data_IF_475981353345
#
_entry.id   IF_475981353345
#
_cell.length_a   1.000
_cell.length_b   1.000
_cell.length_c   1.000
_cell.angle_alpha   90.00
_cell.angle_beta   90.00
_cell.angle_gamma   90.00
#
_symmetry.space_group_name_H-M   'P 1'
#
loop_
_entity.id
_entity.type
_entity.pdbx_description
1 polymer ?
#
# COMPACT_ATOMS: atom_id res chain seq x y z
N UNK A 1 -9.20 18.77 -11.85
CA UNK A 1 -11.01 18.59 -11.37
C UNK A 1 -11.76 19.20 -11.23
N UNK A 2 -12.95 18.83 -11.07
CA UNK A 2 -14.17 19.56 -10.57
C UNK A 2 -15.36 18.74 -9.76
N UNK A 3 -16.39 19.02 -9.70
CA UNK A 3 -17.49 18.64 -8.92
C UNK A 3 -18.54 18.83 -8.19
N UNK A 4 -19.60 19.13 -8.11
CA UNK A 4 -20.25 19.97 -7.12
C UNK A 4 -21.22 18.97 -6.58
N UNK A 5 -22.22 19.20 -5.80
CA UNK A 5 -23.54 18.18 -4.93
C UNK A 5 -23.35 16.84 -4.78
N UNK A 6 -23.83 16.06 -5.31
CA UNK A 6 -23.64 14.33 -5.02
C UNK A 6 -23.23 14.04 -6.39
N UNK A 7 -22.30 14.69 -6.76
CA UNK A 7 -21.40 14.46 -8.19
C UNK A 7 -20.59 13.38 -8.17
N UNK A 8 -20.72 12.31 -7.42
CA UNK A 8 -20.14 11.11 -7.58
C UNK A 8 -18.92 10.47 -6.88
N UNK A 9 -17.39 9.94 -6.85
CA UNK A 9 -16.70 9.21 -6.28
C UNK A 9 -15.33 9.74 -6.47
N UNK A 10 -15.26 11.08 -7.17
CA UNK A 10 -13.86 11.86 -7.46
C UNK A 10 -12.79 11.42 -7.99
N UNK A 11 -12.83 9.98 -8.60
CA UNK A 11 -12.28 9.15 -9.30
C UNK A 11 -11.88 9.53 -10.92
N UNK A 12 -12.00 10.83 -11.31
CA UNK A 12 -12.41 10.98 -12.48
C UNK A 12 -11.44 10.74 -13.61
N UNK A 13 -11.87 10.30 -15.07
CA UNK A 13 -10.91 10.33 -15.85
C UNK A 13 -10.40 12.10 -16.31
N UNK A 14 -8.78 12.06 -16.49
CA UNK A 14 -7.99 13.06 -16.54
C UNK A 14 -7.35 12.81 -15.25
N UNK A 15 -7.30 12.01 -14.20
CA UNK A 15 -6.80 11.92 -13.24
C UNK A 15 -5.76 10.57 -12.86
N UNK A 16 -4.82 10.77 -12.32
CA UNK A 16 -4.21 9.34 -12.12
C UNK A 16 -4.90 8.22 -11.09
N UNK A 17 -5.99 9.13 -10.46
CA UNK A 17 -6.75 8.39 -9.33
C UNK A 17 -7.62 7.35 -10.03
N UNK A 18 -7.85 8.11 -11.11
CA UNK A 18 -8.78 6.93 -12.40
C UNK A 18 -8.69 5.70 -12.82
N UNK A 19 -6.94 6.03 -13.06
CA UNK A 19 -6.31 4.59 -13.64
C UNK A 19 -6.42 3.57 -12.26
N UNK A 20 -6.02 4.08 -10.97
CA UNK A 20 -6.18 3.20 -9.64
C UNK A 20 -7.73 2.38 -9.58
N UNK A 21 -8.62 2.92 -10.38
CA UNK A 21 -9.85 1.84 -9.96
C UNK A 21 -9.76 0.70 -11.34
N UNK A 22 -9.21 0.61 -11.68
CA UNK A 22 -8.78 -0.04 -12.87
C UNK A 22 -7.52 -1.03 -12.33
N UNK A 23 -7.03 -1.06 -11.42
CA UNK A 23 -6.06 -2.25 -11.19
C UNK A 23 -6.25 -2.28 -9.43
N UNK A 24 -5.72 -3.44 -9.01
CA UNK A 24 -5.55 -4.13 -7.83
C UNK A 24 -4.17 -4.34 -7.74
N UNK A 25 -3.50 -3.45 -7.01
CA UNK A 25 -1.97 -3.44 -6.96
C UNK A 25 -1.42 -4.19 -5.54
N UNK A 26 -0.57 -5.12 -6.33
CA UNK A 26 0.18 -6.14 -5.04
C UNK A 26 1.66 -5.34 -4.70
N UNK A 27 1.78 -5.34 -3.25
CA UNK A 27 3.42 -5.15 -3.10
C UNK A 27 4.18 -6.54 -2.53
N UNK A 28 5.65 -6.80 -3.11
CA UNK A 28 5.79 -7.79 -2.76
C UNK A 28 7.13 -7.52 -2.49
N UNK A 29 7.22 -8.37 -0.90
CA UNK A 29 8.82 -8.19 -0.42
C UNK A 29 9.86 -9.39 -0.49
N UNK A 30 11.40 -9.17 -0.86
CA UNK A 30 12.10 -10.35 -1.07
C UNK A 30 13.10 -9.86 -0.23
N UNK A 31 13.65 -10.91 1.06
CA UNK A 31 14.42 -10.23 2.02
C UNK A 31 16.07 -11.51 1.79
N UNK A 32 16.65 -10.49 1.24
CA UNK A 32 18.12 -11.44 1.21
C UNK A 32 18.88 -12.42 1.99
N UNK A 33 18.58 -11.83 2.92
CA UNK A 33 19.61 -12.50 4.23
C UNK A 33 17.99 -12.08 5.32
N UNK A 34 17.27 -13.53 5.56
CA UNK A 34 16.09 -13.34 6.33
C UNK A 34 17.10 -13.84 8.18
N UNK A 35 16.31 -13.11 9.04
CA UNK A 35 16.35 -13.78 10.44
C UNK A 35 16.06 -15.37 10.43
N UNK A 36 17.22 -15.91 10.91
CA UNK A 36 17.28 -17.41 11.05
C UNK A 36 16.60 -17.68 12.65
N UNK A 37 16.66 -16.28 13.30
CA UNK A 37 16.07 -16.74 15.01
C UNK A 37 14.97 -15.43 15.38
N UNK A 38 14.22 -16.27 15.90
CA UNK A 38 12.74 -15.02 16.00
C UNK A 38 12.86 -14.30 17.37
N UNK A 39 13.70 -15.13 18.18
CA UNK A 39 14.13 -14.20 19.80
C UNK A 39 14.09 -12.48 19.20
N UNK A 40 14.00 -11.57 19.50
CA UNK A 40 14.40 -10.43 19.99
C UNK A 40 15.13 -9.81 20.94
N UNK A 41 16.57 -9.26 20.86
CA UNK A 41 17.21 -8.78 21.57
C UNK A 41 17.42 -8.55 23.05
N UNK A 42 16.29 -7.83 23.17
CA UNK A 42 15.45 -7.79 24.66
C UNK A 42 14.84 -8.54 25.46
N UNK A 43 14.52 -9.91 24.93
CA UNK A 43 14.51 -11.23 25.26
C UNK A 43 15.28 -12.01 25.56
N UNK A 44 16.91 -11.76 25.61
CA UNK A 44 18.05 -12.64 25.84
C UNK A 44 18.34 -11.92 27.20
N UNK A 45 18.15 -13.27 28.26
CA UNK A 45 18.82 -12.96 29.55
C UNK A 45 21.04 -12.68 29.13
N UNK A 46 21.09 -11.95 29.99
CA UNK A 46 21.95 -11.47 30.33
C UNK A 46 23.93 -12.31 30.18
#
# INVERSE_FOLDING_TARGET
FGGGRGSGTNDKAGSVFNLLRWVSPQCIKETFVTATDYMYPNFLEE
#
